data_IF_256536689952
#
_entry.id   IF_256536689952
#
_cell.length_a   1.000
_cell.length_b   1.000
_cell.length_c   1.000
_cell.angle_alpha   90.00
_cell.angle_beta   90.00
_cell.angle_gamma   90.00
#
_symmetry.space_group_name_H-M   'P 1'
#
loop_
_entity.id
_entity.type
_entity.pdbx_description
1 polymer ?
#
# COMPACT_ATOMS: atom_id res chain seq x y z
N UNK A 1 15.92 -36.99 66.27
CA UNK A 1 14.77 -36.73 66.29
C UNK A 1 14.00 -36.06 67.16
N UNK A 2 12.86 -35.37 66.65
CA UNK A 2 11.67 -34.55 67.40
C UNK A 2 10.86 -36.01 67.64
N UNK A 3 10.27 -35.41 68.62
CA UNK A 3 8.70 -36.26 69.01
C UNK A 3 7.82 -36.38 67.89
N UNK A 4 7.25 -37.23 67.70
CA UNK A 4 6.02 -36.91 66.72
C UNK A 4 4.96 -36.31 67.19
N UNK A 5 4.47 -35.70 68.23
CA UNK A 5 3.88 -35.04 68.43
C UNK A 5 4.19 -33.30 68.93
N UNK A 6 5.58 -33.28 68.17
CA UNK A 6 5.94 -32.00 68.26
C UNK A 6 7.06 -31.59 66.95
N UNK A 7 6.57 -32.65 66.32
CA UNK A 7 7.06 -32.59 64.72
C UNK A 7 6.59 -32.27 63.56
N UNK A 8 6.32 -31.61 62.92
CA UNK A 8 5.63 -31.35 61.77
C UNK A 8 5.19 -32.30 60.51
N UNK A 9 6.68 -32.82 60.71
CA UNK A 9 7.02 -33.92 59.71
C UNK A 9 7.04 -35.20 60.11
N UNK A 10 6.71 -36.03 60.78
CA UNK A 10 6.82 -36.87 61.59
C UNK A 10 6.77 -38.36 60.66
N UNK A 11 6.54 -38.13 59.28
CA UNK A 11 6.90 -39.10 58.01
C UNK A 11 8.34 -39.05 57.51
N UNK A 12 9.08 -38.08 57.42
CA UNK A 12 9.92 -37.56 56.93
C UNK A 12 11.03 -37.73 58.25
N UNK A 13 12.57 -38.07 57.55
CA UNK A 13 13.13 -37.98 59.20
C UNK A 13 14.25 -37.22 58.90
N UNK A 14 14.21 -36.31 57.67
CA UNK A 14 15.00 -34.90 57.25
C UNK A 14 14.34 -33.39 57.86
N UNK A 15 13.40 -33.62 58.01
CA UNK A 15 12.45 -32.46 58.35
C UNK A 15 11.56 -32.47 59.85
N UNK A 16 11.63 -31.42 60.16
CA UNK A 16 10.94 -31.83 61.61
C UNK A 16 9.89 -30.18 62.44
N UNK A 17 10.35 -29.54 61.26
CA UNK A 17 9.86 -28.16 61.51
C UNK A 17 9.20 -27.32 60.31
N UNK A 18 7.77 -27.16 60.39
CA UNK A 18 7.28 -25.61 59.49
C UNK A 18 6.87 -24.06 59.90
N UNK A 19 7.63 -23.41 59.20
CA UNK A 19 7.38 -21.95 60.21
C UNK A 19 6.30 -21.23 59.86
N UNK A 20 6.15 -21.36 58.93
CA UNK A 20 5.02 -20.48 58.16
C UNK A 20 4.11 -21.70 57.87
N UNK A 21 3.73 -22.66 57.80
CA UNK A 21 2.98 -24.04 57.45
C UNK A 21 2.39 -24.03 55.91
N UNK A 22 3.20 -23.52 55.27
CA UNK A 22 3.20 -23.88 53.57
C UNK A 22 2.61 -25.67 53.21
N UNK A 23 3.78 -26.08 54.06
CA UNK A 23 3.72 -27.97 54.48
C UNK A 23 5.03 -28.42 53.34
N UNK A 24 6.11 -27.48 53.24
CA UNK A 24 7.13 -27.40 53.13
C UNK A 24 8.23 -27.47 54.45
N UNK A 25 9.42 -28.31 54.78
CA UNK A 25 9.98 -28.31 56.07
C UNK A 25 10.93 -26.85 55.58
N UNK A 26 11.60 -26.56 56.90
CA UNK A 26 12.33 -25.56 57.10
C UNK A 26 13.63 -25.55 56.71
N UNK A 27 14.32 -27.02 56.51
CA UNK A 27 15.69 -27.59 55.92
C UNK A 27 15.39 -27.41 54.64
N UNK A 28 14.19 -27.70 53.93
CA UNK A 28 14.57 -27.86 52.41
C UNK A 28 13.65 -26.42 52.09
N UNK A 29 13.17 -26.14 52.34
CA UNK A 29 12.50 -24.67 51.92
C UNK A 29 13.33 -23.49 52.29
N UNK A 30 13.52 -22.98 50.55
CA UNK A 30 14.44 -21.70 50.46
C UNK A 30 13.85 -20.61 51.18
N UNK A 31 12.44 -20.31 51.68
CA UNK A 31 11.94 -19.09 52.41
C UNK A 31 10.99 -19.96 53.96
N UNK A 32 11.99 -20.17 54.51
CA UNK A 32 10.80 -21.02 55.56
C UNK A 32 9.91 -19.94 56.59
N UNK A 33 10.14 -18.48 56.30
CA UNK A 33 9.25 -17.75 56.72
C UNK A 33 7.92 -16.71 55.58
N UNK A 34 7.63 -17.39 55.00
CA UNK A 34 7.27 -17.03 53.85
C UNK A 34 6.14 -18.37 52.77
N UNK A 35 4.81 -18.53 53.78
CA UNK A 35 4.11 -19.43 53.31
C UNK A 35 3.33 -19.51 51.44
N UNK A 36 3.84 -18.54 51.52
CA UNK A 36 3.48 -18.37 49.70
C UNK A 36 5.01 -18.75 48.49
N UNK A 37 6.01 -19.25 49.26
CA UNK A 37 7.42 -19.51 48.33
C UNK A 37 8.14 -20.25 49.60
N UNK A 38 8.31 -21.84 48.42
CA UNK A 38 9.30 -22.66 48.96
C UNK A 38 10.68 -22.72 48.26
N UNK A 39 11.03 -22.38 46.91
CA UNK A 39 12.04 -22.62 45.65
C UNK A 39 11.94 -21.23 45.38
N UNK A 40 13.62 -21.54 45.09
CA UNK A 40 14.18 -20.42 43.98
C UNK A 40 15.07 -20.64 42.89
N UNK A 41 14.74 -21.19 41.93
CA UNK A 41 15.39 -21.83 41.01
C UNK A 41 16.37 -20.97 40.00
N UNK A 42 16.64 -19.86 40.18
CA UNK A 42 17.63 -19.10 39.34
C UNK A 42 18.36 -18.37 40.55
N UNK A 43 18.12 -18.44 41.88
CA UNK A 43 19.11 -17.50 42.83
C UNK A 43 18.86 -16.57 43.24
N UNK A 44 17.91 -15.81 43.08
CA UNK A 44 17.87 -13.84 42.90
C UNK A 44 17.38 -13.77 44.14
N UNK A 45 16.96 -14.63 45.15
CA UNK A 45 16.56 -14.35 46.43
C UNK A 45 15.09 -14.06 46.10
N UNK A 46 14.00 -13.98 44.99
CA UNK A 46 12.65 -14.17 44.69
C UNK A 46 12.07 -15.33 44.84
N UNK A 47 10.96 -15.79 45.33
CA UNK A 47 10.97 -17.08 45.15
C UNK A 47 9.62 -17.34 43.67
N UNK A 48 9.91 -18.50 43.26
CA UNK A 48 9.58 -19.12 41.99
C UNK A 48 7.80 -18.93 41.88
N UNK A 49 6.72 -18.10 43.01
CA UNK A 49 5.40 -18.55 42.60
C UNK A 49 5.14 -17.07 42.66
N UNK A 50 6.17 -15.69 42.56
CA UNK A 50 6.29 -14.70 42.88
C UNK A 50 6.97 -13.77 41.49
N UNK A 51 8.05 -14.74 41.48
CA UNK A 51 8.71 -14.39 40.11
C UNK A 51 8.01 -14.82 38.57
N UNK A 52 8.16 -13.55 37.65
CA UNK A 52 7.84 -14.01 36.77
C UNK A 52 8.73 -14.26 35.75
N UNK A 53 10.09 -14.59 35.97
CA UNK A 53 11.09 -15.31 35.18
C UNK A 53 11.69 -15.99 36.17
N UNK A 54 11.32 -17.47 36.37
CA UNK A 54 11.66 -18.22 37.46
C UNK A 54 12.92 -19.08 36.84
N UNK A 55 14.13 -18.34 35.81
CA UNK A 55 14.70 -19.10 35.16
C UNK A 55 16.19 -17.92 34.81
N UNK A 56 16.08 -16.62 34.86
CA UNK A 56 16.46 -15.56 35.06
C UNK A 56 16.30 -14.95 35.77
N UNK A 57 17.76 -14.97 36.40
CA UNK A 57 18.13 -14.66 38.31
C UNK A 57 18.25 -13.03 37.96
N UNK A 58 18.10 -12.07 36.57
CA UNK A 58 18.30 -10.91 36.47
C UNK A 58 17.06 -10.33 35.78
N UNK A 59 16.11 -10.98 36.13
CA UNK A 59 14.76 -10.44 35.88
C UNK A 59 13.63 -11.40 37.39
N UNK A 60 12.78 -10.39 37.67
CA UNK A 60 11.77 -10.89 38.10
C UNK A 60 10.18 -10.32 38.40
N UNK A 61 10.05 -9.25 37.38
CA UNK A 61 9.24 -8.52 37.40
C UNK A 61 8.94 -7.75 36.08
N UNK A 62 7.62 -8.00 35.50
CA UNK A 62 6.83 -7.50 33.96
C UNK A 62 5.64 -6.87 34.57
N UNK A 63 5.84 -5.42 34.47
CA UNK A 63 4.68 -4.85 34.86
C UNK A 63 3.43 -4.66 33.86
N UNK A 64 3.93 -5.10 32.48
CA UNK A 64 2.29 -4.70 31.57
C UNK A 64 2.44 -5.88 30.89
N UNK A 65 2.90 -7.20 31.03
CA UNK A 65 2.97 -8.53 31.22
C UNK A 65 2.85 -9.15 29.59
N UNK A 66 4.04 -8.42 28.90
CA UNK A 66 4.67 -8.65 27.65
C UNK A 66 5.57 -9.56 27.33
N UNK A 67 6.22 -9.99 28.68
CA UNK A 67 6.75 -11.15 28.26
C UNK A 67 8.70 -10.66 28.73
N UNK A 68 8.69 -9.32 28.83
CA UNK A 68 9.96 -8.34 28.67
C UNK A 68 10.24 -8.24 30.42
N UNK A 69 11.56 -8.30 31.13
CA UNK A 69 11.40 -8.30 32.30
C UNK A 69 11.93 -6.59 33.03
N UNK A 70 11.18 -6.35 33.75
CA UNK A 70 11.54 -4.43 34.49
C UNK A 70 12.77 -4.66 34.71
N UNK A 71 13.44 -4.98 34.97
CA UNK A 71 14.80 -5.00 35.53
C UNK A 71 15.90 -4.20 34.62
N UNK A 72 16.22 -2.83 34.66
CA UNK A 72 16.93 -2.33 33.75
C UNK A 72 18.07 -2.86 33.24
N UNK A 73 19.09 -3.34 34.89
CA UNK A 73 20.46 -3.69 34.89
C UNK A 73 20.28 -4.99 34.52
N UNK A 74 19.08 -5.75 34.01
CA UNK A 74 19.21 -7.30 33.48
C UNK A 74 19.22 -7.11 31.85
N UNK A 75 19.70 -8.77 31.79
CA UNK A 75 19.35 -9.21 30.54
C UNK A 75 18.30 -8.77 29.92
N UNK A 76 18.27 -8.76 28.55
CA UNK A 76 16.99 -8.08 27.70
C UNK A 76 15.54 -7.26 28.47
N UNK A 77 15.66 -6.46 29.39
CA UNK A 77 15.39 -5.83 30.29
C UNK A 77 14.46 -5.12 29.26
N UNK A 78 13.22 -4.73 29.59
CA UNK A 78 12.34 -4.06 28.92
C UNK A 78 12.33 -2.32 28.62
N UNK A 79 12.42 -1.84 27.59
CA UNK A 79 13.25 -0.39 27.40
C UNK A 79 11.30 0.35 27.67
N UNK A 80 10.73 -0.39 27.44
CA UNK A 80 9.02 0.14 27.66
C UNK A 80 8.50 -0.31 28.74
N UNK A 81 8.59 -0.69 30.02
CA UNK A 81 7.83 -1.27 31.62
C UNK A 81 6.46 -0.81 31.73
N UNK A 82 5.95 -0.29 30.82
CA UNK A 82 4.30 0.42 31.23
C UNK A 82 3.19 0.34 30.22
N UNK A 83 4.35 0.15 28.74
CA UNK A 83 3.50 -0.12 27.75
C UNK A 83 4.41 -1.90 27.04
N UNK A 84 2.88 -2.56 27.33
CA UNK A 84 3.32 -4.27 26.64
C UNK A 84 3.60 -3.64 25.11
N UNK A 85 5.13 -4.27 24.32
CA UNK A 85 5.20 -4.47 23.30
C UNK A 85 5.87 -5.73 22.74
N UNK A 86 6.15 -5.97 21.47
CA UNK A 86 6.75 -6.82 21.28
C UNK A 86 7.76 -6.84 20.41
N UNK A 87 8.58 -5.62 20.08
CA UNK A 87 9.60 -4.89 19.33
C UNK A 87 11.21 -5.55 20.73
N UNK A 88 11.77 -5.75 19.61
CA UNK A 88 13.27 -7.07 19.93
C UNK A 88 14.53 -7.03 19.46
N UNK A 89 14.24 -5.80 18.23
CA UNK A 89 15.84 -5.21 17.69
C UNK A 89 16.48 -3.93 18.14
N UNK A 90 15.56 -3.12 18.43
CA UNK A 90 16.36 -1.85 18.75
C UNK A 90 15.88 -1.75 20.16
N UNK A 91 14.52 -1.74 20.62
CA UNK A 91 13.90 -1.60 21.97
C UNK A 91 13.32 -2.99 22.16
N UNK A 92 13.52 -3.17 23.27
CA UNK A 92 13.35 -4.80 23.66
C UNK A 92 11.96 -4.27 24.57
N UNK A 93 10.52 -4.81 24.20
CA UNK A 93 9.46 -4.74 25.05
C UNK A 93 8.58 -3.68 24.72
N UNK A 94 8.55 -2.69 23.31
CA UNK A 94 7.88 -1.52 23.40
C UNK A 94 7.37 -1.91 21.99
N UNK A 95 5.79 -0.76 22.05
CA UNK A 95 5.17 -1.39 20.99
C UNK A 95 5.40 -1.46 19.61
N UNK A 96 4.94 -2.14 18.93
CA UNK A 96 6.03 -2.75 17.22
C UNK A 96 4.32 -3.05 16.54
N UNK A 97 4.34 -1.97 16.03
CA UNK A 97 2.98 -1.71 14.91
C UNK A 97 2.68 -3.13 13.82
N UNK A 98 3.66 -2.97 13.18
CA UNK A 98 3.73 -4.18 12.19
C UNK A 98 4.49 -5.63 12.06
N UNK A 99 4.86 -5.64 13.62
CA UNK A 99 5.64 -7.21 13.87
C UNK A 99 7.06 -7.32 13.36
N UNK A 100 7.55 -6.46 12.72
CA UNK A 100 8.87 -6.72 12.18
C UNK A 100 10.37 -6.58 12.75
N UNK A 101 10.13 -6.27 14.08
CA UNK A 101 10.87 -5.93 15.57
C UNK A 101 11.34 -5.48 15.88
N UNK A 102 11.07 -3.65 15.15
CA UNK A 102 11.59 -2.36 15.78
C UNK A 102 10.91 -2.25 16.06
N UNK A 103 10.53 -1.28 17.01
CA UNK A 103 10.07 -0.31 17.86
C UNK A 103 9.49 0.69 17.34
N UNK A 104 7.98 1.03 17.84
CA UNK A 104 7.26 2.33 16.54
C UNK A 104 8.12 3.52 17.04
N UNK A 105 9.00 4.06 17.80
CA UNK A 105 9.60 4.79 17.98
C UNK A 105 11.16 4.93 17.21
N UNK A 106 11.79 3.57 16.93
CA UNK A 106 12.88 3.75 16.67
C UNK A 106 12.96 3.20 15.20
N UNK A 107 11.61 2.49 14.47
CA UNK A 107 11.36 2.48 12.86
C UNK A 107 10.56 3.94 12.36
N UNK A 108 11.75 4.00 11.18
CA UNK A 108 11.39 5.30 10.18
C UNK A 108 9.54 5.10 9.77
N UNK A 109 9.18 3.65 9.55
CA UNK A 109 8.14 3.54 9.18
C UNK A 109 7.20 1.98 10.02
N UNK A 110 6.94 2.74 11.11
CA UNK A 110 6.18 1.99 11.97
C UNK A 110 4.64 1.31 11.26
N UNK A 111 4.07 1.19 10.22
CA UNK A 111 3.32 0.17 9.73
C UNK A 111 3.46 -0.46 8.36
N UNK A 112 4.85 -0.36 7.90
CA UNK A 112 5.61 -0.97 6.89
C UNK A 112 6.29 -2.03 7.45
N UNK A 113 6.05 -3.16 7.60
CA UNK A 113 7.51 -4.32 8.16
C UNK A 113 8.05 -4.94 7.31
N UNK A 114 8.33 -3.94 5.82
CA UNK A 114 9.57 -4.28 5.02
C UNK A 114 10.07 -2.96 4.68
N UNK A 115 10.20 -1.59 5.23
CA UNK A 115 11.36 -0.86 5.32
C UNK A 115 11.21 -0.20 7.06
N UNK A 116 12.61 -0.08 7.73
CA UNK A 116 12.54 0.12 9.29
C UNK A 116 13.75 1.32 9.20
N UNK A 117 14.16 2.12 8.08
CA UNK A 117 14.87 3.13 7.92
C UNK A 117 14.43 3.91 6.96
N UNK A 118 15.21 5.14 7.17
CA UNK A 118 14.80 6.49 6.37
C UNK A 118 16.18 7.50 6.72
N UNK A 119 17.24 7.25 5.95
CA UNK A 119 18.40 7.88 6.17
C UNK A 119 18.24 9.45 5.82
N UNK A 120 17.86 9.73 4.92
CA UNK A 120 17.61 11.00 4.37
C UNK A 120 16.51 11.79 4.98
N UNK A 121 15.12 11.18 5.04
CA UNK A 121 14.24 11.41 6.28
C UNK A 121 13.19 12.02 5.08
N UNK A 122 12.78 11.21 3.67
CA UNK A 122 12.13 11.56 2.69
C UNK A 122 10.87 10.93 2.41
N UNK A 123 10.48 9.57 3.52
CA UNK A 123 9.75 8.61 3.54
C UNK A 123 9.39 7.50 2.96
N UNK A 124 10.88 7.55 1.81
CA UNK A 124 11.02 6.39 1.25
C UNK A 124 11.96 5.47 2.08
N UNK A 125 12.04 4.81 2.05
CA UNK A 125 12.32 3.28 2.92
C UNK A 125 13.71 2.66 2.76
N UNK A 126 14.36 2.58 2.99
CA UNK A 126 16.01 2.09 2.72
C UNK A 126 16.45 0.70 1.76
N UNK A 127 15.33 -0.08 2.83
CA UNK A 127 15.21 -1.26 2.19
C UNK A 127 15.38 -1.93 0.79
N UNK A 128 16.11 -1.99 -0.43
CA UNK A 128 16.02 -1.92 -1.52
C UNK A 128 14.49 -3.37 -2.06
N UNK A 129 14.50 -3.94 -0.99
CA UNK A 129 13.55 -5.43 -1.21
C UNK A 129 12.03 -4.78 -0.63
N UNK A 130 11.86 -3.90 -0.26
CA UNK A 130 10.72 -3.01 0.64
C UNK A 130 9.86 -2.81 -0.15
N UNK A 131 8.48 -2.35 0.21
CA UNK A 131 7.39 -1.89 -0.27
C UNK A 131 8.08 -0.10 -0.29
N UNK A 132 8.11 0.58 -1.96
CA UNK A 132 8.16 1.79 -2.34
C UNK A 132 9.91 1.87 -1.58
N UNK A 133 10.96 1.26 -1.92
CA UNK A 133 12.28 1.46 -2.23
C UNK A 133 12.80 2.50 -2.20
N UNK A 134 13.86 3.33 -1.52
CA UNK A 134 14.40 4.39 -1.61
C UNK A 134 15.51 4.16 -2.78
N UNK A 135 15.47 5.11 -3.67
CA UNK A 135 16.52 4.73 -5.02
C UNK A 135 17.88 5.26 -4.73
N UNK A 136 17.59 6.57 -3.77
CA UNK A 136 18.93 7.58 -3.47
C UNK A 136 18.71 7.77 -1.91
N UNK A 137 19.03 7.20 -1.23
CA UNK A 137 19.47 6.50 0.23
C UNK A 137 20.28 7.83 0.83
N UNK A 138 20.71 8.61 0.22
CA UNK A 138 21.32 9.85 0.53
C UNK A 138 20.85 11.21 0.25
N UNK A 139 19.54 10.88 -0.39
CA UNK A 139 19.37 12.68 -1.17
C UNK A 139 17.48 12.50 -0.87
N UNK A 140 16.97 13.42 -0.19
CA UNK A 140 15.98 13.23 -0.12
C UNK A 140 15.28 13.88 -1.54
N UNK A 141 13.99 13.34 -1.75
CA UNK A 141 13.12 13.21 -3.27
C UNK A 141 12.22 12.92 -2.68
N UNK A 142 10.98 13.29 -4.22
CA UNK A 142 9.52 13.08 -4.19
C UNK A 142 9.41 11.97 -5.48
N UNK A 143 10.46 12.11 -6.41
CA UNK A 143 10.36 10.91 -7.68
C UNK A 143 9.53 10.09 -7.22
N UNK A 144 9.07 9.17 -8.14
CA UNK A 144 8.38 7.85 -8.12
C UNK A 144 8.44 6.81 -9.37
N UNK A 145 9.12 7.22 -10.15
CA UNK A 145 10.01 6.86 -11.58
C UNK A 145 11.11 7.47 -12.26
N UNK A 146 11.93 6.79 -12.73
CA UNK A 146 12.85 7.82 -14.03
C UNK A 146 12.71 6.71 -15.43
N UNK A 147 13.22 7.39 -16.33
CA UNK A 147 13.50 6.66 -17.92
C UNK A 147 14.54 5.98 -17.11
N UNK A 148 15.08 4.52 -17.76
CA UNK A 148 16.12 4.12 -18.00
C UNK A 148 15.78 3.80 -19.92
N UNK A 149 17.38 4.16 -19.91
CA UNK A 149 17.65 4.34 -21.37
C UNK A 149 18.68 3.14 -21.65
N UNK A 150 17.72 1.76 -21.88
CA UNK A 150 18.66 0.62 -22.18
C UNK A 150 18.79 0.51 -23.79
N UNK A 151 19.76 -0.23 -23.89
CA UNK A 151 19.94 -0.81 -25.22
C UNK A 151 18.78 -1.90 -25.57
N UNK A 152 18.37 -2.19 -26.84
CA UNK A 152 17.68 -3.54 -26.64
C UNK A 152 18.64 -4.57 -27.53
N UNK A 153 18.75 -5.55 -27.75
CA UNK A 153 19.28 -6.29 -28.14
C UNK A 153 19.50 -6.36 -29.85
N UNK A 154 19.21 -5.25 -30.30
CA UNK A 154 18.82 -4.61 -31.61
C UNK A 154 20.06 -3.14 -31.51
N UNK A 155 20.37 -2.95 -30.22
CA UNK A 155 21.17 -1.31 -29.95
C UNK A 155 19.98 -0.32 -30.35
N UNK A 156 19.36 -0.74 -30.61
CA UNK A 156 17.91 0.38 -30.19
C UNK A 156 17.66 1.15 -29.28
N UNK A 157 18.05 2.40 -28.56
CA UNK A 157 17.67 3.25 -27.37
C UNK A 157 16.25 2.65 -27.16
N UNK A 158 15.58 2.23 -25.88
CA UNK A 158 14.27 1.90 -25.74
C UNK A 158 13.98 2.60 -24.09
N UNK A 159 13.46 3.27 -24.45
CA UNK A 159 12.89 3.97 -22.88
C UNK A 159 11.96 3.50 -22.24
N UNK A 160 12.44 2.55 -20.80
CA UNK A 160 11.64 2.13 -20.43
C UNK A 160 11.49 2.73 -18.49
N UNK A 161 9.96 2.67 -18.62
CA UNK A 161 9.75 3.25 -17.28
C UNK A 161 10.14 2.29 -16.17
N UNK A 162 11.06 2.84 -15.29
CA UNK A 162 10.96 2.07 -14.01
C UNK A 162 10.79 2.70 -12.95
N UNK A 163 10.49 1.90 -11.73
CA UNK A 163 10.00 2.38 -10.36
C UNK A 163 11.68 3.24 -9.78
N UNK A 164 11.53 4.37 -9.43
CA UNK A 164 12.42 5.20 -8.94
C UNK A 164 12.33 5.98 -7.71
N UNK A 165 11.90 5.68 -6.64
CA UNK A 165 11.40 6.52 -5.41
C UNK A 165 12.77 6.66 -4.78
N UNK A 166 12.37 8.23 -4.17
CA UNK A 166 12.91 8.87 -3.61
C UNK A 166 13.71 9.41 -4.08
N UNK A 167 14.07 10.11 -5.00
CA UNK A 167 15.19 10.76 -5.57
C UNK A 167 14.19 12.25 -6.01
N UNK A 168 15.50 13.27 -6.15
CA UNK A 168 15.40 14.75 -6.50
C UNK A 168 14.24 14.79 -7.72
N UNK A 169 13.07 15.69 -7.22
CA UNK A 169 12.31 15.96 -8.54
C UNK A 169 11.89 17.12 -8.28
N UNK A 170 12.20 17.82 -8.91
CA UNK A 170 12.63 19.77 -9.09
C UNK A 170 11.69 20.41 -9.37
N UNK A 171 10.63 19.52 -10.10
CA UNK A 171 9.09 20.14 -10.45
C UNK A 171 7.87 19.50 -9.73
N UNK A 172 7.99 18.31 -9.32
CA UNK A 172 7.30 17.78 -8.64
C UNK A 172 5.91 17.06 -9.63
N UNK A 173 6.37 16.89 -10.49
CA UNK A 173 5.79 15.57 -11.55
C UNK A 173 5.61 14.49 -11.62
N UNK A 174 6.37 13.43 -10.61
CA UNK A 174 7.04 12.69 -10.31
C UNK A 174 8.33 11.61 -10.73
N UNK A 175 8.30 12.54 -11.79
CA UNK A 175 9.76 11.89 -12.51
C UNK A 175 11.32 12.13 -12.02
N UNK A 176 12.22 11.68 -11.78
CA UNK A 176 13.24 11.41 -11.41
C UNK A 176 14.47 12.91 -12.32
N UNK A 177 14.99 13.66 -11.72
CA UNK A 177 15.61 14.92 -12.57
C UNK A 177 16.83 13.88 -12.86
N UNK A 178 17.40 12.77 -12.50
CA UNK A 178 18.35 12.06 -13.51
C UNK A 178 17.54 11.51 -14.48
N UNK A 179 16.21 10.93 -14.79
CA UNK A 179 15.65 10.72 -15.79
C UNK A 179 14.81 11.35 -16.85
N UNK A 180 14.87 12.75 -16.06
CA UNK A 180 13.34 13.64 -16.59
C UNK A 180 14.28 14.54 -17.44
N UNK A 181 14.04 14.58 -19.25
CA UNK A 181 14.61 15.44 -20.03
C UNK A 181 14.82 16.92 -20.09
N UNK A 182 13.23 17.40 -19.06
CA UNK A 182 13.15 18.36 -18.52
C UNK A 182 12.47 18.61 -17.63
N UNK A 183 13.68 18.88 -16.23
CA UNK A 183 13.33 18.46 -14.96
C UNK A 183 12.76 19.77 -14.08
N UNK A 184 12.48 21.35 -14.81
CA UNK A 184 11.88 22.27 -14.46
C UNK A 184 10.27 22.47 -15.09
N UNK A 185 9.93 21.58 -16.05
CA UNK A 185 8.49 21.49 -16.59
C UNK A 185 7.64 20.45 -16.08
N UNK A 186 6.53 20.80 -15.20
CA UNK A 186 5.44 19.25 -14.74
C UNK A 186 4.82 19.28 -15.19
N UNK A 187 5.20 19.02 -16.90
CA UNK A 187 3.97 18.87 -17.97
C UNK A 187 4.93 17.79 -18.55
N UNK A 188 6.31 18.11 -19.32
CA UNK A 188 6.75 17.73 -20.08
C UNK A 188 8.13 17.04 -19.40
N UNK A 189 8.54 15.59 -19.53
CA UNK A 189 9.25 14.79 -18.71
C UNK A 189 10.22 14.22 -19.85
N UNK A 190 10.10 14.44 -21.11
CA UNK A 190 11.01 13.43 -22.25
C UNK A 190 11.18 14.48 -23.35
N UNK A 191 12.42 14.10 -24.16
CA UNK A 191 12.62 14.89 -25.24
C UNK A 191 13.49 13.84 -26.01
N UNK A 192 12.64 13.42 -27.02
CA UNK A 192 12.67 11.72 -27.67
C UNK A 192 14.25 12.45 -28.56
N UNK A 193 14.21 13.68 -29.35
CA UNK A 193 15.32 14.06 -30.47
C UNK A 193 16.60 15.17 -29.40
N UNK A 194 16.05 15.51 -28.17
CA UNK A 194 16.86 16.16 -27.71
C UNK A 194 17.26 17.93 -28.20
N UNK A 195 16.31 18.43 -28.29
CA UNK A 195 15.88 19.69 -29.20
C UNK A 195 15.85 20.27 -27.85
N UNK A 196 15.43 19.98 -27.00
CA UNK A 196 14.80 21.28 -25.80
C UNK A 196 13.29 21.46 -25.87
N UNK A 197 12.32 20.99 -26.52
CA UNK A 197 10.93 20.76 -26.53
C UNK A 197 10.59 19.64 -26.08
N UNK A 198 9.78 19.39 -25.28
CA UNK A 198 9.22 18.50 -24.62
C UNK A 198 8.32 17.27 -25.37
N UNK A 199 8.10 16.10 -25.64
CA UNK A 199 7.00 15.61 -26.45
C UNK A 199 6.00 15.91 -26.58
N UNK A 200 5.13 16.55 -25.90
CA UNK A 200 3.61 16.60 -26.12
C UNK A 200 3.53 18.26 -26.24
N UNK A 201 5.09 19.20 -26.53
CA UNK A 201 4.61 20.08 -27.63
C UNK A 201 5.41 20.31 -28.41
N UNK A 202 5.79 19.28 -28.60
CA UNK A 202 7.38 18.95 -30.33
C UNK A 202 6.04 18.63 -30.93
N UNK A 203 6.48 18.80 -32.21
CA UNK A 203 5.78 18.87 -33.78
C UNK A 203 6.14 17.59 -34.30
N UNK A 204 7.51 17.30 -34.01
CA UNK A 204 8.16 15.63 -34.29
C UNK A 204 9.17 15.53 -33.84
N UNK A 205 8.44 14.80 -32.56
CA UNK A 205 9.54 14.18 -31.80
C UNK A 205 10.88 13.18 -32.09
N UNK A 206 10.99 13.12 -33.85
CA UNK A 206 12.03 12.47 -34.34
C UNK A 206 13.09 12.92 -35.09
N UNK A 207 12.96 14.59 -34.70
CA UNK A 207 13.71 15.28 -35.78
C UNK A 207 13.70 16.76 -35.36
N UNK A 208 15.04 16.92 -34.37
CA UNK A 208 14.93 18.07 -33.81
C UNK A 208 15.28 19.37 -34.64
N UNK A 209 15.01 19.46 -35.75
CA UNK A 209 15.61 20.55 -36.39
C UNK A 209 13.47 21.14 -36.47
N UNK A 210 12.61 20.42 -35.91
CA UNK A 210 11.31 20.34 -36.41
C UNK A 210 10.50 20.63 -35.11
N UNK A 211 10.69 21.75 -34.43
CA UNK A 211 10.09 22.19 -33.61
C UNK A 211 8.56 22.52 -33.40
N UNK A 212 8.07 23.04 -34.43
CA UNK A 212 6.59 23.73 -34.64
C UNK A 212 5.91 23.41 -36.16
N UNK A 213 5.00 23.26 -36.17
CA UNK A 213 4.24 23.38 -37.43
C UNK A 213 5.18 23.88 -38.59
N UNK A 214 5.66 25.43 -38.05
CA UNK A 214 6.39 26.10 -39.09
C UNK A 214 7.27 25.71 -39.43
N UNK A 215 8.50 24.87 -38.61
CA UNK A 215 9.41 24.26 -39.29
C UNK A 215 8.91 23.56 -39.93
N UNK A 216 8.03 22.63 -39.59
CA UNK A 216 7.84 21.49 -40.61
C UNK A 216 7.71 22.10 -41.80
N UNK A 217 6.84 22.83 -42.04
CA UNK A 217 6.32 23.27 -43.26
C UNK A 217 7.37 24.01 -44.17
N UNK A 218 8.37 24.84 -43.27
CA UNK A 218 9.60 25.69 -43.79
C UNK A 218 10.77 24.22 -44.35
N UNK A 219 10.69 23.28 -43.77
CA UNK A 219 11.67 22.36 -43.63
C UNK A 219 11.27 21.38 -45.11
N UNK A 220 10.26 21.15 -45.03
CA UNK A 220 9.44 20.74 -46.83
C UNK A 220 8.91 20.84 -47.24
N UNK A 221 9.45 21.32 -48.21
CA UNK A 221 9.53 22.32 -49.54
C UNK A 221 8.22 21.57 -50.51
N UNK A 222 8.36 20.30 -50.64
CA UNK A 222 7.67 19.87 -51.66
C UNK A 222 5.49 19.20 -50.92
N UNK A 223 5.50 19.60 -49.51
CA UNK A 223 4.57 19.28 -49.15
C UNK A 223 3.65 20.93 -49.30
N UNK A 224 2.32 20.84 -49.89
CA UNK A 224 1.29 21.84 -50.74
C UNK A 224 0.31 21.33 -50.17
N UNK A 225 0.26 20.94 -48.56
CA UNK A 225 -1.00 21.44 -47.69
C UNK A 225 -1.36 22.63 -47.45
N UNK A 226 -2.60 23.06 -47.46
CA UNK A 226 -2.81 24.46 -47.45
C UNK A 226 -2.14 25.40 -46.08
N UNK A 227 -2.15 24.26 -45.03
CA UNK A 227 -1.51 25.14 -44.04
C UNK A 227 0.11 25.69 -44.01
N UNK A 228 0.85 24.56 -44.61
CA UNK A 228 2.13 24.86 -45.32
C UNK A 228 2.23 25.97 -46.75
N UNK A 229 1.26 26.30 -47.21
CA UNK A 229 1.37 27.07 -48.15
C UNK A 229 1.04 28.68 -47.46
N UNK A 230 0.23 28.73 -46.34
CA UNK A 230 -0.09 30.18 -45.63
C UNK A 230 0.95 30.06 -44.94
N UNK A 231 2.04 29.32 -44.01
CA UNK A 231 3.02 29.74 -43.48
C UNK A 231 4.04 29.78 -44.31
N UNK A 232 4.14 29.65 -45.49
CA UNK A 232 5.24 29.93 -46.36
C UNK A 232 4.52 31.26 -47.16
N UNK A 233 3.42 31.85 -46.92
CA UNK A 233 2.67 32.94 -47.35
C UNK A 233 3.01 34.63 -46.17
N UNK A 234 3.60 34.99 -47.12
CA UNK A 234 3.67 36.65 -46.39
C UNK A 234 2.65 36.88 -45.80
N UNK A 235 0.93 37.20 -46.48
CA UNK A 235 -0.12 37.11 -45.51
C UNK A 235 0.02 37.14 -43.98
N UNK A 236 0.29 35.84 -44.07
CA UNK A 236 -0.12 34.93 -43.02
C UNK A 236 1.14 35.47 -41.94
N UNK A 237 2.11 35.33 -42.13
CA UNK A 237 3.60 35.73 -41.35
C UNK A 237 3.64 37.05 -40.79
N UNK A 238 3.24 38.00 -41.64
CA UNK A 238 3.09 39.40 -41.49
C UNK A 238 1.67 39.39 -40.34
N UNK A 239 0.54 38.95 -40.47
CA UNK A 239 -0.28 38.06 -39.38
C UNK A 239 0.11 37.87 -37.96
N UNK A 240 0.33 36.74 -38.11
CA UNK A 240 1.63 36.34 -36.70
C UNK A 240 2.37 37.55 -36.12
N UNK A 241 3.24 37.82 -36.61
CA UNK A 241 4.29 38.85 -36.33
C UNK A 241 3.70 39.77 -35.36
N UNK A 242 2.64 40.45 -35.85
CA UNK A 242 1.67 42.01 -35.55
C UNK A 242 1.41 41.01 -34.53
N UNK A 243 0.55 39.97 -34.35
CA UNK A 243 -0.08 39.78 -33.43
C UNK A 243 0.84 39.14 -32.02
N UNK A 244 2.03 38.66 -32.41
CA UNK A 244 3.32 37.93 -30.71
C UNK A 244 3.69 39.75 -30.66
N UNK A 245 3.47 40.38 -31.69
CA UNK A 245 4.19 41.55 -30.99
C UNK A 245 2.69 42.37 -30.07
N UNK A 246 1.66 41.84 -30.00
CA UNK A 246 0.57 42.41 -29.64
C UNK A 246 0.14 41.92 -27.64
N UNK A 247 1.25 40.87 -27.74
CA UNK A 247 1.02 40.14 -26.82
C UNK A 247 -0.09 39.06 -27.08
N UNK A 248 -0.94 38.84 -28.24
CA UNK A 248 -1.87 38.04 -28.68
C UNK A 248 -1.41 36.95 -29.46
N UNK A 249 -1.90 35.67 -28.88
CA UNK A 249 -2.12 34.56 -29.62
C UNK A 249 -2.50 34.93 -30.96
N UNK A 250 -1.72 34.07 -32.42
CA UNK A 250 -2.33 33.91 -33.38
C UNK A 250 -3.00 33.39 -33.95
N UNK A 251 -4.13 33.59 -34.17
CA UNK A 251 -5.74 32.20 -34.53
C UNK A 251 -4.72 31.12 -35.71
N UNK A 252 -5.01 29.83 -35.27
CA UNK A 252 -4.68 29.32 -36.59
C UNK A 252 -5.07 29.36 -38.00
N UNK A 253 -4.43 29.49 -39.03
CA UNK A 253 -4.50 29.79 -40.18
C UNK A 253 -5.91 29.41 -40.66
N UNK A 254 -6.58 27.88 -40.57
CA UNK A 254 -7.73 27.72 -41.25
C UNK A 254 -8.58 28.94 -40.40
N UNK A 255 -9.14 29.60 -38.81
CA UNK A 255 -9.61 30.06 -38.45
C UNK A 255 -9.27 32.22 -38.63
N UNK A 256 -8.07 32.26 -39.08
CA UNK A 256 -7.41 33.51 -39.60
C UNK A 256 -8.22 33.24 -40.80
N UNK A 257 -8.00 32.64 -41.82
CA UNK A 257 -8.55 32.53 -43.38
C UNK A 257 -10.11 32.78 -43.49
N UNK A 258 -10.72 31.76 -42.30
CA UNK A 258 -12.38 32.22 -42.38
C UNK A 258 -12.62 33.38 -41.70
N UNK A 259 -11.96 34.07 -40.95
CA UNK A 259 -11.98 35.14 -40.03
C UNK A 259 -11.93 36.32 -41.37
N UNK A 260 -10.86 36.31 -42.40
CA UNK A 260 -10.47 37.60 -43.21
C UNK A 260 -11.81 37.31 -44.35
N UNK A 261 -12.47 35.86 -44.80
CA UNK A 261 -13.74 35.81 -45.51
C UNK A 261 -15.01 36.28 -45.00
N UNK A 262 -15.39 36.17 -43.56
CA UNK A 262 -17.04 36.42 -42.61
C UNK A 262 -16.82 37.97 -42.60
N UNK A 263 -15.17 39.05 -42.53
CA UNK A 263 -14.78 40.25 -42.49
C UNK A 263 -16.10 41.12 -43.60
N UNK A 264 -16.79 40.35 -44.23
CA UNK A 264 -17.83 41.31 -45.31
C UNK A 264 -19.42 41.10 -44.41
N UNK A 265 -19.58 40.76 -43.43
CA UNK A 265 -21.05 40.98 -42.94
C UNK A 265 -21.59 40.99 -41.26
N UNK A 266 -20.52 40.12 -40.15
CA UNK A 266 -20.99 39.89 -39.40
C UNK A 266 -20.35 40.37 -37.57
N UNK A 267 -19.41 41.90 -37.90
CA UNK A 267 -18.90 42.04 -36.46
C UNK A 267 -19.42 43.20 -35.90
N UNK A 268 -20.91 43.55 -36.49
CA UNK A 268 -21.48 44.68 -35.96
C UNK A 268 -22.68 44.11 -34.65
N UNK A 269 -23.06 42.47 -34.81
CA UNK A 269 -24.20 42.07 -34.22
C UNK A 269 -23.99 41.30 -32.61
N UNK A 270 -22.94 40.62 -32.66
CA UNK A 270 -22.39 40.19 -31.92
C UNK A 270 -22.23 41.02 -31.07
N UNK A 271 -20.86 41.60 -30.84
CA UNK A 271 -20.32 42.20 -29.80
C UNK A 271 -21.39 43.50 -29.04
N UNK A 272 -22.45 43.02 -29.55
CA UNK A 272 -23.63 44.45 -28.83
C UNK A 272 -24.24 43.85 -28.38
N UNK A 273 -24.88 42.26 -28.00
CA UNK A 273 -24.93 41.61 -27.71
C UNK A 273 -24.61 41.00 -26.08
N UNK A 274 -23.22 40.96 -26.13
CA UNK A 274 -22.30 40.69 -25.10
C UNK A 274 -22.23 42.04 -24.18
N UNK A 275 -22.13 43.34 -24.87
CA UNK A 275 -22.10 44.35 -23.81
C UNK A 275 -23.68 44.38 -23.11
N UNK A 276 -24.46 43.91 -23.32
CA UNK A 276 -25.94 44.15 -23.24
C UNK A 276 -25.94 43.22 -22.18
N UNK A 277 -25.74 41.77 -22.34
CA UNK A 277 -25.54 40.66 -21.72
C UNK A 277 -24.54 40.78 -20.29
N UNK A 278 -23.52 41.87 -20.03
CA UNK A 278 -22.59 41.95 -19.21
C UNK A 278 -23.46 42.69 -17.96
N UNK A 279 -24.36 44.10 -18.28
CA UNK A 279 -24.79 44.74 -17.85
C UNK A 279 -25.89 44.15 -16.94
N UNK A 280 -26.67 43.24 -17.35
CA UNK A 280 -27.91 42.81 -17.10
C UNK A 280 -27.62 41.64 -16.37
N UNK A 281 -26.35 40.47 -16.36
CA UNK A 281 -25.59 39.57 -15.48
C UNK A 281 -25.38 40.00 -14.34
N UNK A 282 -24.36 41.28 -14.40
CA UNK A 282 -23.26 41.63 -13.34
C UNK A 282 -24.60 42.30 -12.46
N UNK A 283 -25.91 42.89 -12.40
CA UNK A 283 -27.17 43.40 -11.75
C UNK A 283 -27.78 42.14 -11.05
N UNK A 284 -27.29 41.06 -11.56
CA UNK A 284 -28.65 39.86 -10.89
C UNK A 284 -27.43 39.00 -10.20
N UNK A 285 -26.21 39.22 -10.04
CA UNK A 285 -24.93 38.66 -9.29
C UNK A 285 -24.89 39.62 -8.65
N UNK A 286 -24.75 40.91 -8.29
CA UNK A 286 -24.91 41.85 -7.14
C UNK A 286 -25.89 41.42 -6.15
N UNK A 287 -27.77 41.57 -6.67
CA UNK A 287 -28.41 41.32 -6.26
C UNK A 287 -28.40 40.44 -5.46
N UNK A 288 -28.16 38.70 -6.45
CA UNK A 288 -28.23 37.83 -5.61
C UNK A 288 -26.53 37.21 -4.23
N UNK A 289 -25.93 38.13 -4.44
CA UNK A 289 -24.46 38.37 -3.33
C UNK A 289 -24.86 39.04 -2.30
N UNK A 290 -26.03 39.81 -2.06
CA UNK A 290 -26.43 40.78 -1.55
C UNK A 290 -27.39 40.02 -0.24
N UNK A 291 -28.11 39.31 -1.29
CA UNK A 291 -29.30 38.46 -0.60
C UNK A 291 -28.38 37.45 0.58
N UNK A 292 -27.84 36.75 -0.11
CA UNK A 292 -26.90 35.76 0.46
C UNK A 292 -26.30 36.24 1.74
N UNK A 293 -25.87 37.18 1.92
CA UNK A 293 -24.85 38.02 2.74
C UNK A 293 -26.09 38.76 3.93
N UNK A 294 -27.39 38.77 3.32
CA UNK A 294 -28.10 39.10 4.34
C UNK A 294 -28.94 38.08 4.78
N UNK A 295 -29.04 36.76 3.92
CA UNK A 295 -29.18 35.60 5.15
C UNK A 295 -27.88 35.07 5.54
N UNK A 296 -26.90 35.09 5.62
CA UNK A 296 -25.87 35.16 6.39
C UNK A 296 -25.92 35.85 7.64
N UNK A 297 -26.29 37.23 7.84
CA UNK A 297 -26.13 38.32 8.69
C UNK A 297 -27.30 37.31 9.76
N UNK A 298 -28.60 37.50 9.08
CA UNK A 298 -29.45 36.70 10.45
C UNK A 298 -29.03 35.44 11.17
N UNK A 299 -28.20 34.76 10.16
CA UNK A 299 -28.20 33.11 10.98
C UNK A 299 -27.33 33.62 12.56
N UNK A 300 -26.11 34.50 12.78
CA UNK A 300 -24.90 34.46 13.45
C UNK A 300 -25.19 34.55 15.00
N UNK A 301 -27.24 34.59 15.18
CA UNK A 301 -27.46 33.98 16.58
C UNK A 301 -27.51 32.67 16.84
N UNK A 302 -26.58 31.94 17.61
CA UNK A 302 -26.20 30.73 18.51
C UNK A 302 -26.53 29.64 18.35
N UNK A 303 -26.27 28.20 18.34
CA UNK A 303 -26.17 27.79 19.19
C UNK A 303 -24.67 27.46 19.15
N UNK A 304 -23.69 27.16 20.18
CA UNK A 304 -22.22 26.13 20.00
C UNK A 304 -23.31 24.89 20.58
N UNK A 305 -23.03 23.65 19.73
CA UNK A 305 -23.35 22.55 20.60
C UNK A 305 -22.35 22.17 21.45
N UNK A 306 -22.17 21.99 22.71
CA UNK A 306 -21.63 21.32 23.55
C UNK A 306 -21.81 19.78 23.12
N UNK A 307 -20.87 19.70 22.33
CA UNK A 307 -19.98 17.96 22.24
C UNK A 307 -20.01 16.93 23.79
N UNK A 308 -21.07 16.73 24.34
CA UNK A 308 -21.27 15.24 25.68
C UNK A 308 -20.94 14.00 25.27
N UNK A 309 -19.88 13.83 24.88
CA UNK A 309 -19.32 12.70 24.81
C UNK A 309 -19.56 11.85 25.89
N UNK A 310 -20.79 10.85 25.66
CA UNK A 310 -20.93 9.64 26.94
C UNK A 310 -20.55 8.16 26.25
N UNK A 311 -19.00 7.96 26.72
CA UNK A 311 -18.40 6.50 26.39
C UNK A 311 -19.62 5.32 27.38
N UNK A 312 -19.79 4.20 26.17
CA UNK A 312 -19.81 2.89 27.41
C UNK A 312 -21.63 2.46 26.99
N UNK A 313 -22.08 2.05 25.95
CA UNK A 313 -23.13 1.50 25.34
C UNK A 313 -22.04 -0.18 24.79
N UNK A 314 -22.98 -1.50 25.55
CA UNK A 314 -22.61 -2.21 25.30
C UNK A 314 -23.09 -3.12 24.61
N UNK A 315 -22.19 -3.92 23.59
CA UNK A 315 -22.60 -4.23 22.19
C UNK A 315 -23.60 -5.39 21.84
N UNK A 316 -24.14 -5.15 20.80
CA UNK A 316 -25.73 -5.72 20.77
C UNK A 316 -25.26 -6.32 18.59
N UNK A 317 -25.35 -7.59 18.87
CA UNK A 317 -24.80 -8.30 17.67
C UNK A 317 -26.13 -8.65 16.75
N UNK A 318 -27.19 -7.86 16.70
CA UNK A 318 -28.60 -7.93 16.14
C UNK A 318 -28.92 -6.65 15.44
N UNK A 319 -27.99 -5.35 15.51
CA UNK A 319 -27.96 -3.89 14.97
C UNK A 319 -26.95 -4.22 13.70
N UNK A 320 -27.12 -3.77 12.57
CA UNK A 320 -26.88 -3.31 11.36
C UNK A 320 -25.93 -2.13 11.62
N UNK A 321 -24.60 -1.57 10.50
CA UNK A 321 -24.40 0.10 11.10
C UNK A 321 -24.98 0.62 10.38
N UNK A 322 -25.65 0.23 9.27
CA UNK A 322 -26.70 1.05 8.97
C UNK A 322 -27.77 1.60 9.64
N UNK A 323 -28.74 1.10 10.46
CA UNK A 323 -29.66 1.50 11.45
C UNK A 323 -29.07 2.10 12.59
N UNK A 324 -27.70 1.98 13.17
CA UNK A 324 -26.43 2.10 14.16
C UNK A 324 -26.29 3.64 13.63
N UNK A 325 -26.25 4.19 12.67
CA UNK A 325 -26.17 5.35 11.74
C UNK A 325 -27.07 6.25 12.12
N UNK A 326 -28.41 5.58 11.49
CA UNK A 326 -29.71 6.21 11.05
C UNK A 326 -29.90 6.89 12.75
N UNK A 327 -29.91 6.14 13.75
CA UNK A 327 -30.04 6.54 15.04
C UNK A 327 -29.53 7.55 16.23
N UNK A 328 -28.02 7.31 15.85
CA UNK A 328 -26.65 8.80 16.05
C UNK A 328 -26.31 7.97 17.19
N UNK A 329 -26.36 6.89 17.47
CA UNK A 329 -25.87 6.33 18.28
C UNK A 329 -24.43 5.67 17.77
N UNK A 330 -23.08 6.43 17.56
CA UNK A 330 -22.00 6.22 17.29
C UNK A 330 -21.32 4.68 18.10
N UNK A 331 -21.63 3.69 17.49
CA UNK A 331 -20.67 2.78 18.48
C UNK A 331 -19.56 2.21 17.25
N UNK A 332 -18.90 1.74 18.12
CA UNK A 332 -17.12 1.33 17.99
C UNK A 332 -17.31 0.34 16.78
N UNK A 333 -17.71 -0.04 16.12
CA UNK A 333 -18.01 -1.44 14.96
C UNK A 333 -17.59 -1.08 14.25
N UNK A 334 -17.05 -0.13 13.20
CA UNK A 334 -16.35 0.48 11.96
C UNK A 334 -15.14 0.68 11.99
N UNK A 335 -14.21 0.19 11.82
CA UNK A 335 -12.63 -0.02 11.17
C UNK A 335 -12.83 0.58 9.83
N UNK A 336 -12.02 1.25 8.73
CA UNK A 336 -12.09 1.05 7.64
C UNK A 336 -13.01 1.47 6.88
N UNK A 337 -13.21 2.94 6.42
CA UNK A 337 -14.13 3.86 5.06
C UNK A 337 -14.13 4.97 4.46
N UNK A 338 -12.72 5.41 3.50
CA UNK A 338 -12.42 6.80 3.36
C UNK A 338 -13.70 7.63 3.04
N UNK A 339 -13.72 8.47 3.14
CA UNK A 339 -14.65 9.39 2.85
C UNK A 339 -15.17 9.56 0.94
N UNK A 340 -16.17 9.03 1.06
CA UNK A 340 -17.06 9.39 -0.20
C UNK A 340 -17.97 10.63 -0.40
N UNK A 341 -16.13 11.41 -1.18
CA UNK A 341 -17.21 12.74 -1.84
C UNK A 341 -18.59 13.07 -2.65
N UNK A 342 -19.12 13.55 -2.23
CA UNK A 342 -20.59 13.51 -3.66
C UNK A 342 -20.26 14.42 -4.68
N UNK A 343 -19.86 13.73 -5.75
CA UNK A 343 -19.99 14.44 -7.16
C UNK A 343 -20.10 13.55 -8.09
N UNK A 344 -20.66 12.44 -8.04
CA UNK A 344 -21.15 11.61 -9.77
C UNK A 344 -22.72 10.64 -8.91
N UNK A 345 -23.58 11.48 -8.90
CA UNK A 345 -24.94 11.19 -9.55
C UNK A 345 -25.53 11.69 -10.54
N UNK A 346 -25.11 10.86 -11.82
CA UNK A 346 -26.05 11.30 -13.32
C UNK A 346 -26.32 9.59 -13.30
N UNK A 347 -27.93 9.35 -13.32
CA UNK A 347 -28.61 8.42 -13.68
C UNK A 347 -28.22 7.14 -14.88
N UNK A 348 -27.42 6.32 -14.75
CA UNK A 348 -27.55 5.41 -16.11
C UNK A 348 -28.87 4.36 -15.60
N UNK A 349 -29.90 4.54 -17.00
CA UNK A 349 -30.74 3.13 -16.83
C UNK A 349 -30.01 1.59 -16.99
N UNK A 350 -30.83 0.78 -16.15
CA UNK A 350 -30.14 -0.64 -16.74
C UNK A 350 -31.27 -0.77 -18.19
N UNK A 351 -29.93 -1.36 -19.15
CA UNK A 351 -30.00 -1.87 -20.83
C UNK A 351 -31.37 -3.15 -20.05
N UNK A 352 -32.39 -3.05 -20.71
CA UNK A 352 -32.99 -4.42 -20.76
C UNK A 352 -32.52 -5.56 -22.20
N UNK A 353 -31.88 -6.23 -21.60
CA UNK A 353 -31.96 -7.50 -22.64
C UNK A 353 -32.71 -8.49 -22.34
N UNK A 354 -34.02 -8.38 -22.94
CA UNK A 354 -35.17 -9.48 -23.35
C UNK A 354 -34.84 -9.75 -25.52
N UNK A 355 -34.50 -10.43 -26.00
CA UNK A 355 -34.60 -11.17 -26.81
C UNK A 355 -33.30 -10.98 -27.96
N UNK A 356 -32.48 -12.14 -27.88
CA UNK A 356 -32.35 -12.77 -28.91
C UNK A 356 -31.36 -13.74 -28.38
N UNK A 357 -32.19 -15.51 -28.77
CA UNK A 357 -31.94 -16.61 -28.79
C UNK A 357 -30.96 -17.41 -30.01
N UNK A 358 -30.11 -17.05 -29.68
CA UNK A 358 -29.11 -18.09 -30.85
C UNK A 358 -28.04 -19.08 -29.92
N UNK A 359 -28.41 -20.07 -29.96
CA UNK A 359 -27.61 -21.21 -29.60
C UNK A 359 -26.20 -21.42 -30.83
N UNK A 360 -25.14 -21.46 -30.52
CA UNK A 360 -23.90 -22.01 -31.50
C UNK A 360 -23.44 -23.58 -30.69
N UNK A 361 -23.32 -24.72 -31.13
CA UNK A 361 -22.30 -25.63 -30.34
C UNK A 361 -20.72 -25.69 -31.05
N UNK A 362 -20.56 -26.96 -30.30
CA UNK A 362 -18.75 -26.68 -30.36
C UNK A 362 -18.25 -27.13 -31.45
N UNK A 363 -18.71 -26.86 -32.72
CA UNK A 363 -18.18 -27.39 -33.94
C UNK A 363 -16.95 -26.52 -35.03
N UNK A 364 -17.19 -24.95 -34.54
CA UNK A 364 -16.51 -23.83 -35.82
C UNK A 364 -15.30 -23.46 -35.15
N UNK A 365 -14.17 -23.73 -34.05
CA UNK A 365 -13.25 -23.85 -34.36
C UNK A 365 -12.05 -24.99 -34.38
N UNK A 366 -11.86 -25.12 -35.44
CA UNK A 366 -11.16 -26.45 -36.43
C UNK A 366 -10.80 -25.70 -37.99
N UNK A 367 -10.38 -24.97 -38.76
CA UNK A 367 -9.41 -25.03 -39.29
C UNK A 367 -8.69 -23.85 -39.96
N UNK A 368 -7.42 -24.03 -39.85
CA UNK A 368 -5.91 -23.03 -40.47
C UNK A 368 -5.36 -23.27 -39.42
N UNK A 369 -3.99 -24.13 -39.48
CA UNK A 369 -3.35 -24.61 -40.67
C UNK A 369 -1.95 -24.40 -40.77
N UNK A 370 -1.47 -24.72 -40.16
CA UNK A 370 0.23 -25.86 -40.67
C UNK A 370 1.40 -24.55 -40.23
N UNK A 371 2.54 -24.91 -39.36
CA UNK A 371 3.46 -25.85 -39.39
C UNK A 371 4.31 -26.62 -38.17
N UNK A 372 4.45 -27.84 -38.34
CA UNK A 372 5.10 -28.22 -37.06
C UNK A 372 6.47 -28.06 -36.81
N UNK A 373 7.40 -28.29 -35.68
CA UNK A 373 8.76 -29.41 -35.48
C UNK A 373 8.26 -29.39 -34.17
N UNK A 374 8.99 -30.45 -33.61
CA UNK A 374 8.87 -31.65 -32.89
C UNK A 374 10.18 -31.07 -31.52
N UNK A 375 9.53 -30.64 -30.48
CA UNK A 375 9.69 -30.68 -29.19
C UNK A 375 9.42 -31.53 -27.88
N UNK A 376 10.19 -32.78 -28.24
CA UNK A 376 9.92 -33.51 -27.19
C UNK A 376 10.56 -32.92 -25.96
N UNK A 377 9.39 -32.51 -24.73
CA UNK A 377 9.75 -32.66 -23.37
C UNK A 377 10.20 -33.95 -22.54
N UNK A 378 11.40 -33.81 -22.12
CA UNK A 378 11.91 -34.98 -21.24
C UNK A 378 11.30 -34.87 -19.72
N UNK A 379 10.74 -35.20 -19.06
CA UNK A 379 10.14 -34.82 -17.94
C UNK A 379 12.13 -35.62 -16.21
N UNK A 380 12.62 -34.43 -16.53
CA UNK A 380 13.46 -34.88 -15.06
C UNK A 380 14.21 -33.35 -15.25
N UNK A 381 13.87 -32.40 -14.40
CA UNK A 381 14.34 -31.34 -13.62
C UNK A 381 13.86 -30.98 -12.67
N UNK A 382 14.03 -31.05 -11.54
CA UNK A 382 13.44 -30.41 -10.41
C UNK A 382 13.97 -29.70 -9.90
N UNK A 383 13.62 -28.38 -8.90
CA UNK A 383 13.99 -27.21 -8.83
C UNK A 383 14.90 -27.30 -7.94
N UNK A 384 15.74 -28.23 -7.43
CA UNK A 384 16.31 -28.53 -6.35
C UNK A 384 17.94 -28.77 -6.58
N UNK A 385 18.14 -28.15 -8.16
CA UNK A 385 19.54 -28.32 -8.87
C UNK A 385 20.28 -27.12 -9.18
N UNK A 386 19.57 -26.11 -8.36
CA UNK A 386 20.08 -24.83 -8.71
C UNK A 386 20.45 -24.15 -7.97
N UNK A 387 20.88 -24.14 -6.64
CA UNK A 387 21.31 -23.81 -5.39
C UNK A 387 23.07 -24.95 -5.16
N UNK A 388 23.95 -24.40 -5.64
CA UNK A 388 25.21 -24.99 -5.36
C UNK A 388 25.45 -24.12 -3.43
N UNK A 389 25.66 -24.53 -2.34
CA UNK A 389 26.48 -24.40 -1.55
C UNK A 389 26.20 -25.46 -0.33
N UNK A 390 27.59 -26.13 -0.06
CA UNK A 390 28.00 -27.32 0.81
C UNK A 390 27.39 -26.68 2.19
N UNK A 391 26.54 -27.65 2.62
CA UNK A 391 26.47 -27.96 4.32
C UNK A 391 26.11 -29.00 5.02
N UNK A 392 27.31 -29.09 5.60
CA UNK A 392 27.36 -30.58 5.73
C UNK A 392 25.97 -31.22 7.05
N UNK A 393 25.88 -32.02 7.11
CA UNK A 393 24.34 -32.90 7.17
C UNK A 393 24.48 -33.17 8.73
N UNK A 394 23.85 -32.14 9.79
CA UNK A 394 23.96 -32.86 11.22
C UNK A 394 21.98 -33.17 11.11
N UNK A 395 21.84 -34.20 11.81
CA UNK A 395 20.79 -35.00 11.77
C UNK A 395 19.56 -34.09 12.69
N UNK A 396 18.02 -33.65 11.98
CA UNK A 396 16.99 -33.21 12.70
C UNK A 396 16.18 -34.58 12.32
N UNK A 397 15.26 -34.69 13.35
CA UNK A 397 14.31 -35.78 13.46
C UNK A 397 13.27 -35.11 13.06
N UNK A 398 12.69 -36.39 12.24
CA UNK A 398 10.72 -36.34 11.87
C UNK A 398 9.53 -35.45 12.11
N UNK A 399 9.09 -34.82 11.30
CA UNK A 399 7.93 -34.40 11.19
C UNK A 399 6.96 -35.59 10.56
N UNK A 400 5.67 -35.45 11.08
CA UNK A 400 4.67 -36.65 11.24
C UNK A 400 3.97 -36.94 10.13
N UNK A 401 4.06 -38.71 9.82
CA UNK A 401 3.71 -39.70 8.81
C UNK A 401 2.79 -38.78 8.19
N UNK A 402 2.65 -39.01 6.76
CA UNK A 402 2.03 -38.83 5.37
C UNK A 402 1.43 -40.09 5.37
N UNK A 403 -0.36 -40.27 5.82
CA UNK A 403 -0.80 -41.79 5.65
C UNK A 403 -0.53 -42.25 4.46
N UNK A 404 0.05 -43.52 4.31
CA UNK A 404 -0.12 -44.48 3.10
C UNK A 404 -1.62 -44.88 2.51
N UNK A 405 -1.82 -44.56 1.16
CA UNK A 405 -3.05 -45.24 0.33
C UNK A 405 -3.52 -46.12 0.53
N UNK A 406 -4.79 -46.03 1.90
CA UNK A 406 -5.54 -47.66 2.01
C UNK A 406 -6.59 -48.34 0.29
N UNK A 407 -6.50 -49.41 0.18
CA UNK A 407 -6.86 -50.44 -1.00
C UNK A 407 -7.75 -49.96 -0.94
N UNK A 408 -7.67 -49.44 -2.29
CA UNK A 408 -9.34 -49.50 -3.13
C UNK A 408 -10.01 -50.90 -2.78
N UNK A 409 -11.89 -50.19 -2.87
CA UNK A 409 -12.49 -51.73 -3.34
C UNK A 409 -12.26 -51.78 -4.83
N UNK A 410 -12.94 -53.38 -4.37
CA UNK A 410 -13.39 -53.98 -6.17
C UNK A 410 -14.28 -53.20 -6.64
N UNK A 411 -15.09 -52.22 -5.94
CA UNK A 411 -16.31 -51.40 -6.84
C UNK A 411 -15.78 -50.37 -7.08
N UNK A 412 -14.62 -50.07 -7.11
CA UNK A 412 -14.04 -48.19 -7.08
C UNK A 412 -14.39 -47.27 -6.01
N UNK A 413 -13.73 -46.19 -6.17
CA UNK A 413 -14.58 -45.16 -5.31
C UNK A 413 -15.81 -45.09 -5.27
N UNK A 414 -16.27 -44.56 -3.97
CA UNK A 414 -17.58 -44.33 -3.80
C UNK A 414 -18.02 -42.62 -4.75
N UNK A 415 -19.14 -42.98 -5.03
CA UNK A 415 -19.98 -41.74 -6.43
C UNK A 415 -19.58 -40.34 -6.03
N UNK A 416 -18.76 -39.51 -6.08
CA UNK A 416 -18.11 -38.48 -5.99
C UNK A 416 -17.10 -38.09 -5.21
N UNK A 417 -16.44 -39.13 -5.29
CA UNK A 417 -14.99 -39.08 -4.07
C UNK A 417 -14.10 -38.92 -5.37
N UNK A 418 -12.91 -37.92 -4.91
CA UNK A 418 -11.54 -38.15 -5.45
C UNK A 418 -10.46 -38.69 -4.90
N UNK A 419 -9.41 -39.07 -5.47
CA UNK A 419 -8.04 -40.22 -4.60
C UNK A 419 -7.68 -39.23 -3.81
N UNK A 420 -7.33 -38.16 -3.44
CA UNK A 420 -7.26 -37.10 -2.49
C UNK A 420 -7.88 -37.28 -1.28
N UNK A 421 -9.37 -37.24 -1.79
CA UNK A 421 -10.16 -37.86 -0.42
C UNK A 421 -9.95 -38.91 0.26
N UNK A 422 -10.01 -40.05 -0.79
CA UNK A 422 -9.62 -41.58 -0.41
C UNK A 422 -8.40 -41.22 0.15
N UNK A 423 -6.97 -40.75 -0.11
CA UNK A 423 -6.06 -40.41 1.02
C UNK A 423 -5.89 -40.76 2.17
N UNK A 424 -6.85 -39.45 2.35
CA UNK A 424 -7.42 -39.05 3.89
C UNK A 424 -8.34 -39.95 4.96
N UNK A 425 -9.38 -39.83 3.58
CA UNK A 425 -10.39 -40.78 4.32
C UNK A 425 -11.25 -42.03 4.38
N UNK A 426 -10.21 -42.67 3.03
CA UNK A 426 -10.59 -44.07 3.03
C UNK A 426 -10.69 -45.32 3.83
N UNK A 427 -9.47 -44.81 4.92
CA UNK A 427 -9.17 -46.16 5.78
C UNK A 427 -10.64 -46.10 6.63
N UNK A 428 -11.03 -44.89 7.25
CA UNK A 428 -12.04 -45.02 8.09
C UNK A 428 -13.54 -45.55 7.31
N UNK A 429 -13.64 -45.42 6.06
CA UNK A 429 -15.09 -45.74 5.39
C UNK A 429 -14.54 -46.86 5.14
N UNK A 430 -13.50 -47.74 5.06
CA UNK A 430 -13.60 -49.56 4.62
C UNK A 430 -13.87 -49.93 5.79
N UNK A 431 -13.34 -48.97 6.93
CA UNK A 431 -13.91 -49.58 8.47
C UNK A 431 -15.55 -49.65 8.81
N UNK A 432 -16.55 -48.36 8.08
CA UNK A 432 -17.39 -48.81 8.81
C UNK A 432 -18.45 -49.44 7.55
N UNK A 433 -17.80 -50.25 6.68
CA UNK A 433 -18.20 -51.19 5.76
C UNK A 433 -18.06 -52.85 6.10
N UNK A 434 -17.12 -53.49 7.04
CA UNK A 434 -17.72 -54.25 7.62
C UNK A 434 -17.99 -54.28 8.43
#
# INVERSE_FOLDING_TARGET
GVGDNADDFPSDGSETKDSDMDGVGDNSDLFPDDADEWSDADGDEIGDNSDLFPANPDQWFDQDSDGFGDNSDGENGDDCPQTNGFSNVDKLGCPDSDFDGWSDIGDAFPIDRTQTTDIDGDGYGDNSEGIRPDSCIEESGTSTKAWVIASDSLGQLAYTEQVYYGCLDSDNDGWADEGDDLPQNPVEYRDSDGDGVGYFSDYNDDDKSIQTEKDYCEFYLNITTEICEAWRSEEYQTYVAQKTMENNEPLPYFLWNKSQSDSTEAESEIMQHIKDFAKIGGAIFVLLFVLILGAAGLSQKRKKKKLIKRFGVPFDPRKSIAQEALEGEAGISGFGGIEKQEHWDDEVQPMDLSDEKQHLTDEDILAAGLDGNNITYDDGLSIEDLAGNQHKSEKIESQPNNPEMPPLPSEGLPEGWTMEQWKWYGAQWLASKK
#
